data_IF_647513375626
#
_entry.id   IF_647513375626
#
_cell.length_a   1.000
_cell.length_b   1.000
_cell.length_c   1.000
_cell.angle_alpha   90.00
_cell.angle_beta   90.00
_cell.angle_gamma   90.00
#
_symmetry.space_group_name_H-M   'P 1'
#
loop_
_entity.id
_entity.type
_entity.pdbx_description
1 polymer ?
#
# COMPACT_ATOMS: atom_id res chain seq x y z
N UNK A 1 -2.35 -2.35 19.98
CA UNK A 1 -2.87 -2.04 18.25
C UNK A 1 -2.21 -1.74 17.56
N UNK A 2 -2.12 -3.15 16.62
CA UNK A 2 -1.61 -3.02 14.96
C UNK A 2 -2.47 -2.30 14.29
N UNK A 3 -1.61 -1.16 13.36
CA UNK A 3 -2.11 -0.27 12.62
C UNK A 3 -2.15 -0.99 11.54
N UNK A 4 -3.00 -0.69 10.49
CA UNK A 4 -2.92 -1.16 8.94
C UNK A 4 -2.64 0.07 8.21
N UNK A 5 -1.68 0.01 6.99
CA UNK A 5 -1.27 1.15 6.30
C UNK A 5 -1.47 0.62 5.04
N UNK A 6 -1.96 1.49 4.05
CA UNK A 6 -1.59 1.20 2.50
C UNK A 6 -1.21 1.83 1.74
N UNK A 7 -0.32 1.07 0.49
CA UNK A 7 -0.25 1.99 -0.21
C UNK A 7 -1.24 2.63 -1.52
N UNK A 8 -0.90 3.69 -1.88
CA UNK A 8 -2.27 3.98 -2.82
C UNK A 8 -0.95 3.31 -4.07
N UNK A 9 -1.57 3.06 -5.80
CA UNK A 9 -0.35 3.16 -6.66
C UNK A 9 -1.50 3.98 -8.44
N UNK A 10 -0.18 4.33 -8.70
CA UNK A 10 -0.57 5.05 -9.86
C UNK A 10 -1.27 3.94 -11.10
N UNK A 11 -0.81 2.66 -11.18
CA UNK A 11 -0.73 1.50 -12.00
C UNK A 11 -1.14 0.37 -11.58
N UNK A 12 -1.99 -0.53 -12.21
CA UNK A 12 -2.75 -2.02 -11.40
C UNK A 12 -1.02 -2.80 -11.52
N UNK A 13 -0.54 -2.24 -12.89
CA UNK A 13 0.79 -3.54 -13.11
C UNK A 13 1.98 -2.95 -11.56
N UNK A 14 2.11 -1.83 -11.40
CA UNK A 14 2.93 -1.48 -10.16
C UNK A 14 2.26 -2.04 -8.74
N UNK A 15 0.85 -2.17 -8.48
CA UNK A 15 0.32 -2.52 -7.92
C UNK A 15 0.24 -4.46 -7.40
N UNK A 16 0.19 -5.19 -8.53
CA UNK A 16 0.47 -6.48 -8.75
C UNK A 16 2.08 -6.75 -8.42
N UNK A 17 2.95 -6.11 -9.55
CA UNK A 17 4.41 -6.27 -8.98
C UNK A 17 4.84 -6.04 -7.25
N UNK A 18 4.53 -5.07 -6.72
CA UNK A 18 4.60 -4.76 -5.58
C UNK A 18 4.04 -5.95 -4.57
N UNK A 19 2.74 -6.12 -5.15
CA UNK A 19 2.19 -7.95 -4.30
C UNK A 19 2.88 -8.67 -4.42
N UNK A 20 3.88 -9.48 -5.46
CA UNK A 20 4.37 -10.41 -6.16
C UNK A 20 6.09 -9.93 -4.57
N UNK A 21 6.13 -8.90 -4.76
CA UNK A 21 7.68 -8.80 -3.90
C UNK A 21 6.80 -9.06 -2.42
N UNK A 22 6.17 -8.67 -2.46
CA UNK A 22 5.35 -8.55 -0.77
C UNK A 22 5.08 -10.06 -0.35
N UNK A 23 4.77 -10.70 -1.09
CA UNK A 23 4.35 -12.25 -0.84
C UNK A 23 5.55 -12.53 -1.03
N UNK A 24 6.75 -12.72 -2.01
CA UNK A 24 8.11 -13.38 -1.46
C UNK A 24 8.94 -13.06 0.10
N UNK A 25 8.24 -12.15 0.35
CA UNK A 25 8.23 -11.70 1.96
C UNK A 25 8.06 -12.26 3.11
N UNK A 26 6.96 -12.83 2.45
CA UNK A 26 6.00 -13.71 3.68
C UNK A 26 4.60 -12.17 4.44
N UNK A 27 4.93 -11.63 3.97
CA UNK A 27 4.06 -10.27 4.17
C UNK A 27 2.93 -10.07 4.26
N UNK A 28 2.05 -10.57 5.28
CA UNK A 28 0.17 -10.70 5.01
C UNK A 28 -0.23 -9.37 4.68
N UNK A 29 -0.67 -9.29 3.38
CA UNK A 29 -1.13 -8.11 3.12
C UNK A 29 -2.55 -8.67 2.26
N UNK A 30 -3.50 -7.43 1.92
CA UNK A 30 -4.11 -7.43 0.89
C UNK A 30 -4.41 -6.44 0.11
N UNK A 31 -4.76 -6.78 -1.43
CA UNK A 31 -4.81 -6.14 -2.72
C UNK A 31 -6.31 -5.47 -2.69
N UNK A 32 -6.90 -4.38 -3.07
CA UNK A 32 -8.36 -4.04 -3.24
C UNK A 32 -8.41 -3.08 -3.89
N UNK A 33 -9.07 -2.80 -4.67
CA UNK A 33 -9.31 -1.38 -5.85
C UNK A 33 -9.58 -0.55 -4.73
N UNK A 34 -8.56 0.81 -5.09
CA UNK A 34 -8.44 2.22 -4.27
C UNK A 34 -9.63 2.74 -4.16
N UNK A 35 -9.73 3.02 -3.08
CA UNK A 35 -10.82 3.86 -2.71
C UNK A 35 -11.26 5.27 -2.96
N UNK A 36 -12.60 5.61 -3.34
CA UNK A 36 -12.76 6.93 -4.01
C UNK A 36 -12.27 8.09 -3.17
N UNK A 37 -11.88 8.26 -1.58
CA UNK A 37 -11.23 8.92 -1.28
C UNK A 37 -10.32 9.11 -1.31
N UNK A 38 -8.83 8.26 -1.48
CA UNK A 38 -8.32 8.45 -2.07
C UNK A 38 -7.87 8.76 -3.27
N UNK A 39 -8.14 8.45 -4.94
CA UNK A 39 -8.59 8.81 -5.89
C UNK A 39 -9.77 8.22 -6.88
N UNK A 40 -10.65 9.02 -7.86
CA UNK A 40 -11.09 8.62 -8.59
C UNK A 40 -10.59 7.82 -9.49
N UNK A 41 -9.05 7.14 -9.86
CA UNK A 41 -8.85 6.79 -11.13
C UNK A 41 -8.55 5.34 -10.88
N UNK A 42 -8.99 4.59 -11.61
CA UNK A 42 -8.80 2.67 -11.63
C UNK A 42 -7.25 2.57 -11.24
N UNK A 43 -6.86 2.89 -10.48
CA UNK A 43 -5.61 1.59 -9.93
C UNK A 43 -6.15 1.07 -8.57
N UNK A 44 -5.13 -0.13 -8.14
CA UNK A 44 -5.25 -0.73 -7.04
C UNK A 44 -4.24 -0.07 -5.74
N UNK A 45 -4.61 -0.90 -4.62
CA UNK A 45 -4.07 -0.42 -3.19
C UNK A 45 -3.67 -1.55 -2.69
N UNK A 46 -2.69 -1.35 -1.80
CA UNK A 46 -1.85 -2.93 -0.83
C UNK A 46 -2.47 -2.14 0.79
N UNK A 47 -3.31 -2.99 1.53
CA UNK A 47 -3.10 -2.66 2.78
C UNK A 47 -2.34 -3.94 3.88
N UNK A 48 -1.36 -3.38 4.04
CA UNK A 48 -0.50 -4.11 4.96
C UNK A 48 -0.37 -3.80 6.50
N UNK A 49 0.10 -4.77 7.55
CA UNK A 49 0.12 -4.50 8.76
C UNK A 49 1.22 -2.90 8.85
N UNK A 50 1.09 -2.04 9.52
CA UNK A 50 2.03 -1.17 10.06
C UNK A 50 3.47 -1.34 10.64
N UNK A 51 3.58 -2.38 11.47
CA UNK A 51 4.67 -3.23 11.96
C UNK A 51 5.68 -4.00 10.83
N UNK A 52 5.35 -3.78 9.35
CA UNK A 52 5.72 -3.98 8.25
C UNK A 52 6.22 -3.33 7.42
N UNK A 53 6.03 -2.03 8.21
CA UNK A 53 6.29 -0.64 7.23
C UNK A 53 7.70 -0.13 7.03
N UNK A 54 9.02 -0.72 7.96
CA UNK A 54 10.36 -0.93 7.34
C UNK A 54 10.36 -1.51 6.58
N UNK A 55 10.34 -2.93 6.30
CA UNK A 55 10.54 -3.97 5.35
C UNK A 55 9.86 -3.53 3.94
N UNK A 56 8.50 -2.79 4.19
CA UNK A 56 8.23 -2.88 3.03
C UNK A 56 8.30 -0.75 2.12
N UNK A 57 8.97 -0.47 3.01
CA UNK A 57 9.72 0.55 2.43
C UNK A 57 11.37 0.96 2.10
N UNK A 58 11.94 -0.48 2.73
CA UNK A 58 12.91 -1.47 1.71
C UNK A 58 12.49 -1.22 1.01
N UNK A 59 11.64 -2.48 0.39
CA UNK A 59 11.42 -3.19 -0.64
C UNK A 59 11.31 -2.11 -1.71
N UNK A 60 10.11 -1.08 -1.15
CA UNK A 60 10.22 0.08 -2.56
C UNK A 60 10.95 0.84 -3.23
N UNK A 61 12.07 0.87 -1.98
CA UNK A 61 13.17 1.88 -2.13
C UNK A 61 14.28 1.19 -3.06
N UNK A 62 14.30 -0.29 -2.61
CA UNK A 62 15.08 -1.35 -3.34
C UNK A 62 14.59 -1.56 -4.85
N UNK A 63 13.51 -1.72 -5.27
CA UNK A 63 12.87 -2.02 -6.30
C UNK A 63 12.49 -1.14 -7.16
N UNK A 64 12.82 0.00 -6.66
CA UNK A 64 12.35 1.47 -7.47
C UNK A 64 10.95 1.03 -7.71
N UNK A 65 9.92 0.97 -6.75
CA UNK A 65 8.65 0.84 -6.82
C UNK A 65 7.98 2.02 -7.21
N UNK A 66 7.67 2.41 -8.24
CA UNK A 66 6.35 3.64 -8.27
C UNK A 66 5.33 3.69 -7.59
N UNK A 67 5.38 4.54 -5.99
CA UNK A 67 3.86 4.15 -5.32
C UNK A 67 3.38 5.80 -5.50
N UNK A 68 2.42 6.37 -5.34
CA UNK A 68 1.23 7.55 -5.33
C UNK A 68 1.98 8.10 -3.66
N UNK A 69 1.71 7.10 -2.61
CA UNK A 69 2.04 7.65 -1.61
C UNK A 69 1.60 6.33 -0.67
N UNK A 70 2.23 6.71 1.01
CA UNK A 70 1.66 5.57 1.79
C UNK A 70 0.57 6.26 2.83
N UNK A 71 -0.02 5.17 3.21
CA UNK A 71 -2.15 6.23 3.61
C UNK A 71 -2.16 5.28 5.35
N UNK A 72 -2.50 6.48 6.04
CA UNK A 72 -3.09 5.53 7.62
C UNK A 72 -4.21 6.14 7.56
N UNK A 73 -5.29 4.72 7.77
CA UNK A 73 -6.83 5.04 7.69
C UNK A 73 -6.80 6.01 9.09
N UNK A 74 -7.66 6.62 9.08
CA UNK A 74 -8.38 7.02 9.92
C UNK A 74 -9.72 7.19 10.80
N UNK A 75 -10.15 7.33 12.31
CA UNK A 75 -11.50 6.34 13.04
C UNK A 75 -12.35 7.54 11.62
N UNK A 76 -12.44 8.77 11.24
CA UNK A 76 -13.40 9.22 10.54
C UNK A 76 -13.61 8.77 8.90
N UNK A 77 -13.18 7.29 8.51
CA UNK A 77 -13.68 6.93 7.40
C UNK A 77 -12.21 7.50 6.70
N UNK A 78 -11.49 8.70 6.66
CA UNK A 78 -10.15 9.36 5.98
C UNK A 78 -9.50 8.60 5.64
N UNK A 79 -8.17 9.43 4.72
CA UNK A 79 -6.57 8.55 5.16
C UNK A 79 -5.92 9.40 5.31
N UNK A 80 -4.96 9.58 5.96
CA UNK A 80 -3.81 10.99 6.10
C UNK A 80 -2.58 9.88 5.29
N UNK A 81 -1.77 10.59 4.59
CA UNK A 81 -0.51 10.33 4.20
C UNK A 81 0.70 10.58 5.16
N UNK A 82 1.41 9.19 5.15
CA UNK A 82 2.71 9.78 6.24
C UNK A 82 4.24 9.70 5.63
#
# INVERSE_FOLDING_TARGET
MEGLLIIAFDSTQQALRTEMLLEYKDIDMDIFPTPKEITAGCALSIQFPETELEEVQSIIVSEQVEIRGIFKPLSNGGYSSI
#
